data_IF_637270669580
#
_entry.id   IF_637270669580
#
_cell.length_a   1.000
_cell.length_b   1.000
_cell.length_c   1.000
_cell.angle_alpha   90.00
_cell.angle_beta   90.00
_cell.angle_gamma   90.00
#
_symmetry.space_group_name_H-M   'P 1'
#
loop_
_entity.id
_entity.type
_entity.pdbx_description
1 polymer ?
#
# COMPACT_ATOMS: atom_id res chain seq x y z
N UNK A 1 11.24 5.70 -13.65
CA UNK A 1 11.20 6.84 -14.48
C UNK A 1 11.08 7.75 -13.13
N UNK A 2 11.66 9.24 -13.14
CA UNK A 2 12.52 9.76 -12.21
C UNK A 2 11.44 10.40 -12.02
N UNK A 3 10.17 10.57 -11.13
CA UNK A 3 9.20 11.70 -10.84
C UNK A 3 9.84 12.68 -9.66
N UNK A 4 10.97 13.23 -9.81
CA UNK A 4 11.39 14.93 -9.54
C UNK A 4 11.02 15.41 -10.60
N UNK A 5 9.65 15.81 -10.63
CA UNK A 5 9.34 16.91 -11.65
C UNK A 5 7.59 17.70 -11.25
N UNK A 6 7.03 17.22 -10.84
CA UNK A 6 5.97 18.05 -10.29
C UNK A 6 5.55 18.76 -8.88
N UNK A 7 6.38 18.48 -7.56
CA UNK A 7 6.37 18.69 -6.08
C UNK A 7 6.25 20.41 -6.57
N UNK A 8 6.45 21.12 -7.10
CA UNK A 8 6.71 22.33 -6.86
C UNK A 8 6.41 23.33 -7.99
N UNK A 9 4.90 23.82 -8.65
CA UNK A 9 4.39 24.42 -9.05
C UNK A 9 3.24 25.80 -7.90
N UNK A 10 3.58 26.86 -8.23
CA UNK A 10 3.04 27.45 -7.57
C UNK A 10 1.49 27.36 -7.63
N UNK A 11 0.85 27.79 -6.19
CA UNK A 11 -0.41 27.82 -6.35
C UNK A 11 -1.40 28.92 -7.38
N UNK A 12 -1.69 28.60 -8.58
CA UNK A 12 -2.40 29.95 -9.25
C UNK A 12 -3.64 28.22 -9.55
N UNK A 13 -4.91 29.34 -8.91
CA UNK A 13 -6.11 28.33 -8.71
C UNK A 13 -7.08 28.13 -9.63
N UNK A 14 -7.00 27.19 -10.45
CA UNK A 14 -8.41 26.85 -11.16
C UNK A 14 -8.40 25.24 -10.24
N UNK A 15 -9.71 25.14 -9.56
CA UNK A 15 -10.47 23.99 -9.30
C UNK A 15 -10.39 23.39 -10.53
N UNK A 16 -10.20 21.81 -10.30
CA UNK A 16 -10.35 20.35 -10.98
C UNK A 16 -11.57 20.41 -11.68
N UNK A 17 -12.15 20.60 -12.87
CA UNK A 17 -13.47 20.32 -13.95
C UNK A 17 -13.61 19.57 -13.70
N UNK A 18 -13.29 18.17 -13.19
CA UNK A 18 -14.08 16.98 -12.07
C UNK A 18 -13.89 17.14 -10.47
N UNK A 19 -14.85 17.40 -9.89
CA UNK A 19 -15.07 17.33 -9.20
C UNK A 19 -14.77 15.77 -8.35
N UNK A 20 -14.90 14.57 -8.47
CA UNK A 20 -13.98 13.48 -7.96
C UNK A 20 -12.42 13.85 -7.80
N UNK A 21 -11.89 14.01 -8.69
CA UNK A 21 -10.28 14.71 -8.51
C UNK A 21 -10.11 15.55 -8.11
N UNK A 22 -9.70 15.75 -6.35
CA UNK A 22 -9.92 16.22 -5.68
C UNK A 22 -8.15 16.67 -5.77
N UNK A 23 -7.86 18.01 -4.88
CA UNK A 23 -6.16 18.21 -4.47
C UNK A 23 -5.30 17.76 -4.29
N UNK A 24 -4.22 16.99 -5.01
CA UNK A 24 -3.12 16.05 -4.24
C UNK A 24 -3.03 16.79 -3.01
N UNK A 25 -3.09 15.96 -1.77
CA UNK A 25 -2.40 16.44 -0.89
C UNK A 25 -1.04 16.46 -0.98
N UNK A 26 0.28 16.73 0.00
CA UNK A 26 0.80 16.63 0.68
C UNK A 26 1.77 15.53 1.24
N UNK A 27 2.35 14.55 0.68
CA UNK A 27 2.86 13.48 0.73
C UNK A 27 4.06 13.76 1.78
N UNK A 28 4.70 12.71 2.66
CA UNK A 28 5.72 13.02 2.92
C UNK A 28 6.46 12.71 2.36
N UNK A 29 8.26 13.06 2.42
CA UNK A 29 8.86 12.64 1.58
C UNK A 29 9.95 10.72 1.88
N UNK A 30 9.42 10.81 3.39
CA UNK A 30 9.82 9.41 3.35
C UNK A 30 8.73 8.32 3.66
N UNK A 31 8.95 7.48 2.88
CA UNK A 31 7.62 6.50 3.20
C UNK A 31 7.83 5.95 4.70
N UNK A 32 8.53 5.61 5.23
CA UNK A 32 9.03 5.09 6.16
C UNK A 32 9.27 5.79 7.89
N UNK A 33 8.50 6.98 7.73
CA UNK A 33 8.83 7.88 8.80
C UNK A 33 6.94 7.59 9.15
N UNK A 34 7.31 8.58 10.55
CA UNK A 34 6.05 8.42 11.56
C UNK A 34 4.63 9.31 10.86
N UNK A 35 4.96 10.65 9.93
CA UNK A 35 4.18 10.92 9.19
C UNK A 35 3.41 10.57 7.92
N UNK A 36 4.25 9.37 7.34
CA UNK A 36 3.55 8.48 6.64
C UNK A 36 2.63 7.83 6.94
N UNK A 37 3.36 7.45 8.14
CA UNK A 37 2.19 5.90 8.98
C UNK A 37 0.86 6.63 9.62
N UNK A 38 0.80 8.00 9.88
CA UNK A 38 0.09 8.89 10.51
C UNK A 38 -1.53 9.09 9.50
N UNK A 39 -0.60 9.67 8.31
CA UNK A 39 -1.57 10.34 7.40
C UNK A 39 -1.79 8.94 6.77
N UNK A 40 -1.51 7.45 6.04
CA UNK A 40 -1.90 6.15 5.60
C UNK A 40 -3.26 5.90 7.17
N UNK A 41 -2.85 5.74 8.19
CA UNK A 41 -3.86 5.72 9.45
C UNK A 41 -5.48 6.55 8.81
N UNK A 42 -4.94 7.76 8.83
CA UNK A 42 -5.82 8.93 8.68
C UNK A 42 -6.90 8.88 7.67
N UNK A 43 -5.91 8.15 6.37
CA UNK A 43 -6.89 7.75 5.26
C UNK A 43 -7.99 6.66 5.09
N UNK A 44 -7.06 5.65 5.83
CA UNK A 44 -8.23 4.61 6.10
C UNK A 44 -8.80 4.65 7.31
N UNK A 45 -9.46 5.60 8.23
CA UNK A 45 -10.44 5.96 9.14
C UNK A 45 -11.31 6.90 8.20
N UNK A 46 -11.09 7.79 7.48
CA UNK A 46 -11.69 8.61 6.68
C UNK A 46 -12.38 7.35 5.68
N UNK A 47 -11.63 6.58 5.68
CA UNK A 47 -12.49 5.57 3.94
C UNK A 47 -13.16 4.48 4.87
N UNK A 48 -12.76 4.19 6.27
CA UNK A 48 -14.05 3.14 7.35
C UNK A 48 -15.35 3.85 7.69
N UNK A 49 -15.06 5.18 7.89
CA UNK A 49 -16.25 5.96 8.17
C UNK A 49 -17.58 6.47 7.47
N UNK A 50 -16.39 7.09 6.17
CA UNK A 50 -17.31 7.76 5.13
C UNK A 50 -17.44 7.20 3.70
N UNK A 51 -16.78 6.21 3.43
CA UNK A 51 -17.01 5.20 2.15
C UNK A 51 -17.65 3.32 2.84
N UNK A 52 -18.91 3.53 3.17
CA UNK A 52 -19.58 2.27 3.00
C UNK A 52 -18.87 1.42 2.13
N UNK A 53 -19.21 1.50 0.98
CA UNK A 53 -18.59 0.81 -0.13
C UNK A 53 -17.46 0.36 -0.43
N UNK A 54 -16.40 1.05 0.65
CA UNK A 54 -15.19 0.75 0.54
C UNK A 54 -14.70 -0.43 1.43
N UNK A 55 -15.72 -0.99 2.80
CA UNK A 55 -15.78 -1.81 3.78
C UNK A 55 -16.34 -2.73 3.01
N UNK A 56 -14.79 -3.78 2.78
CA UNK A 56 -15.02 -5.01 2.54
C UNK A 56 -15.11 -6.09 3.93
N UNK A 57 -16.33 -6.62 4.34
CA UNK A 57 -16.52 -7.30 5.53
C UNK A 57 -15.64 -8.74 5.09
N UNK A 58 -15.63 -9.12 4.18
CA UNK A 58 -15.14 -10.20 3.98
C UNK A 58 -14.39 -10.01 2.76
N UNK A 59 -12.90 -10.04 3.26
CA UNK A 59 -11.78 -9.59 2.06
C UNK A 59 -10.72 -11.47 1.91
N UNK A 60 -11.15 -11.84 1.20
CA UNK A 60 -10.40 -13.17 0.50
C UNK A 60 -9.02 -12.79 0.89
N UNK A 61 -8.07 -13.49 1.43
CA UNK A 61 -6.61 -13.00 1.77
C UNK A 61 -5.96 -13.86 0.32
N UNK A 62 -5.11 -12.40 -0.10
CA UNK A 62 -4.09 -13.02 -1.71
C UNK A 62 -3.38 -14.26 -1.04
N UNK A 63 -3.33 -16.00 -1.74
CA UNK A 63 -2.95 -16.78 -1.76
C UNK A 63 -1.87 -16.97 -1.15
N UNK A 64 -0.89 -16.23 -1.02
CA UNK A 64 0.59 -16.21 -0.63
C UNK A 64 0.77 -14.57 0.17
N UNK A 65 1.19 -15.01 1.39
CA UNK A 65 1.57 -13.82 2.06
C UNK A 65 2.89 -13.90 2.17
N UNK A 66 3.76 -13.11 3.03
CA UNK A 66 5.40 -12.84 3.43
C UNK A 66 5.33 -12.78 4.77
N UNK A 67 5.41 -14.03 5.53
CA UNK A 67 5.37 -13.77 7.11
C UNK A 67 7.17 -12.81 7.07
N UNK A 68 7.28 -11.70 7.95
CA UNK A 68 8.44 -11.19 7.85
C UNK A 68 8.99 -11.66 9.72
N UNK A 69 8.18 -12.29 10.56
CA UNK A 69 8.88 -12.50 11.58
C UNK A 69 8.74 -11.44 12.86
N UNK A 70 9.68 -11.76 13.86
CA UNK A 70 9.00 -10.80 14.65
C UNK A 70 10.48 -10.01 14.76
N UNK A 71 10.54 -8.46 15.49
CA UNK A 71 11.50 -7.26 14.95
C UNK A 71 12.87 -7.95 16.05
N UNK A 72 12.27 -8.77 16.65
CA UNK A 72 13.38 -8.95 18.32
C UNK A 72 14.04 -10.37 17.65
N UNK A 73 13.78 -11.36 16.70
CA UNK A 73 14.16 -12.36 16.90
C UNK A 73 14.86 -12.46 14.88
N UNK A 74 15.92 -13.36 14.65
CA UNK A 74 16.66 -13.60 13.51
C UNK A 74 15.32 -13.39 12.57
N UNK A 75 15.52 -12.67 11.64
CA UNK A 75 14.75 -12.89 10.56
C UNK A 75 14.66 -14.10 9.95
N UNK A 76 13.35 -14.65 9.88
CA UNK A 76 12.84 -16.08 9.65
C UNK A 76 11.64 -15.49 8.34
N UNK A 77 11.93 -15.03 7.29
CA UNK A 77 11.08 -14.40 5.98
C UNK A 77 10.57 -16.10 5.53
N UNK A 78 9.56 -16.05 5.81
CA UNK A 78 8.59 -17.33 4.86
C UNK A 78 7.54 -16.90 4.23
N UNK A 79 7.40 -17.44 3.33
CA UNK A 79 6.28 -17.28 2.27
C UNK A 79 5.09 -18.47 2.60
N UNK A 80 4.02 -18.22 3.36
CA UNK A 80 3.01 -18.57 3.58
C UNK A 80 1.97 -18.77 2.40
N UNK A 81 1.55 -19.96 2.07
CA UNK A 81 -0.11 -20.26 1.56
C UNK A 81 -0.75 -20.10 2.47
N UNK A 82 -2.00 -19.33 1.64
CA UNK A 82 -3.34 -18.81 2.57
C UNK A 82 -4.69 -20.05 2.31
N UNK A 83 -5.22 -20.35 3.14
CA UNK A 83 -6.28 -21.16 2.46
C UNK A 83 -7.70 -20.88 2.99
N UNK A 84 -7.71 -19.56 2.06
CA UNK A 84 -9.03 -18.98 2.12
C UNK A 84 -9.40 -18.39 3.95
N UNK A 85 -8.49 -17.99 4.44
CA UNK A 85 -9.05 -17.18 5.52
C UNK A 85 -9.22 -15.80 5.52
N UNK A 86 -10.25 -15.41 5.84
CA UNK A 86 -10.63 -14.01 6.05
C UNK A 86 -9.83 -12.88 6.47
N UNK A 87 -9.16 -12.26 6.16
CA UNK A 87 -8.30 -10.95 7.02
C UNK A 87 -8.14 -9.87 6.09
N UNK A 88 -8.43 -8.59 7.21
CA UNK A 88 -8.45 -7.09 6.48
C UNK A 88 -7.04 -7.17 6.25
N UNK A 89 -6.95 -6.88 4.74
CA UNK A 89 -5.21 -6.08 3.76
C UNK A 89 -5.77 -4.62 3.03
N UNK A 90 -4.04 -4.16 3.02
CA UNK A 90 -4.77 -3.04 1.85
C UNK A 90 -3.80 -3.25 1.08
N UNK A 91 -4.13 -3.06 -0.44
CA UNK A 91 -3.49 -3.21 -1.50
C UNK A 91 -3.05 -2.41 -2.04
N UNK A 92 -1.08 -1.99 -2.61
CA UNK A 92 -0.84 -0.58 -2.65
C UNK A 92 -0.50 -1.15 -4.36
N UNK A 93 -1.12 -0.42 -4.97
CA UNK A 93 -0.93 0.08 -6.56
C UNK A 93 0.31 0.86 -7.16
N UNK A 94 1.35 -0.06 -7.07
CA UNK A 94 2.69 0.89 -7.12
C UNK A 94 3.03 0.31 -9.02
N UNK A 95 3.08 1.29 -9.65
CA UNK A 95 3.66 1.34 -11.27
C UNK A 95 4.61 0.62 -11.12
N UNK A 96 5.67 -0.40 -11.39
CA UNK A 96 7.01 -0.78 -10.80
C UNK A 96 8.26 -0.19 -11.88
N UNK A 97 7.29 -0.70 -12.86
CA UNK A 97 8.31 -0.29 -14.62
C UNK A 97 9.62 -0.96 -14.39
N UNK A 98 9.74 -0.49 -15.86
CA UNK A 98 11.43 -1.10 -16.38
C UNK A 98 11.78 -2.40 -15.26
N UNK A 99 12.81 -2.55 -15.34
CA UNK A 99 14.01 -3.77 -14.71
C UNK A 99 13.27 -3.62 -12.82
N UNK A 100 13.02 -4.93 -12.33
CA UNK A 100 12.34 -5.20 -10.93
C UNK A 100 14.02 -6.31 -10.80
N UNK A 101 14.69 -5.57 -9.79
CA UNK A 101 15.83 -6.63 -9.01
C UNK A 101 15.64 -7.51 -8.17
N UNK A 102 14.47 -7.37 -7.59
CA UNK A 102 13.61 -8.81 -6.36
C UNK A 102 12.57 -8.79 -6.84
N UNK A 103 12.55 -10.07 -7.45
CA UNK A 103 11.61 -10.92 -7.90
C UNK A 103 11.47 -12.18 -7.47
N UNK A 104 10.45 -12.80 -7.10
CA UNK A 104 10.40 -14.41 -6.48
C UNK A 104 10.57 -15.03 -7.32
N UNK A 105 10.96 -16.57 -7.31
CA UNK A 105 11.54 -17.79 -8.43
C UNK A 105 10.28 -18.62 -7.99
N UNK A 106 9.12 -19.39 -8.85
CA UNK A 106 8.56 -20.66 -8.30
C UNK A 106 9.25 -21.37 -7.10
N UNK A 107 10.53 -21.42 -7.05
CA UNK A 107 11.47 -22.55 -6.21
C UNK A 107 11.20 -22.59 -4.95
N UNK A 108 10.82 -21.71 -3.91
CA UNK A 108 10.27 -21.50 -3.06
C UNK A 108 9.21 -21.56 -2.46
N UNK A 109 8.29 -23.27 -2.54
CA UNK A 109 7.35 -23.48 -1.73
C UNK A 109 6.96 -24.26 -1.12
N UNK A 110 7.53 -23.33 0.32
CA UNK A 110 7.05 -24.91 1.47
C UNK A 110 5.38 -24.70 1.94
N UNK A 111 4.93 -26.34 1.37
CA UNK A 111 3.68 -26.35 1.24
C UNK A 111 3.51 -26.81 3.11
N UNK A 112 2.43 -26.39 3.62
CA UNK A 112 1.82 -26.59 4.86
C UNK A 112 -0.03 -26.58 4.88
#
# INVERSE_FOLDING_TARGET
>A
CYISGLFNRPITAKSSPYPAIQRSQIIPECPISSESRDLVNTWIEICNERHPACVSKHAERPARILDLGFPDRSLDLRLVKTKGDFSRYIALSHCWGGSQPLKTTGDMLEAK
#
